data_IF_183730582068
#
_entry.id   IF_183730582068
#
_cell.length_a   1.000
_cell.length_b   1.000
_cell.length_c   1.000
_cell.angle_alpha   90.00
_cell.angle_beta   90.00
_cell.angle_gamma   90.00
#
_symmetry.space_group_name_H-M   'P 1'
#
loop_
_entity.id
_entity.type
_entity.pdbx_description
1 polymer ?
#
# COMPACT_ATOMS: atom_id res chain seq x y z
N UNK A 1 -15.92 26.36 -22.70
CA UNK A 1 -15.19 25.65 -23.74
C UNK A 1 -15.17 23.82 -23.63
N UNK A 2 -16.11 23.36 -23.80
CA UNK A 2 -16.20 22.27 -23.86
C UNK A 2 -15.04 21.60 -24.59
N UNK A 3 -14.17 21.05 -24.67
CA UNK A 3 -13.05 20.29 -25.08
C UNK A 3 -13.66 18.63 -25.74
N UNK A 4 -13.84 18.42 -27.36
CA UNK A 4 -14.13 17.37 -27.49
C UNK A 4 -12.87 16.51 -28.32
N UNK A 5 -12.49 15.63 -27.68
CA UNK A 5 -11.07 15.04 -28.39
C UNK A 5 -11.18 14.25 -29.62
N UNK A 6 -10.33 14.44 -30.51
CA UNK A 6 -10.58 13.59 -31.72
C UNK A 6 -10.83 12.68 -31.31
N UNK A 7 -11.55 11.84 -32.75
CA UNK A 7 -11.44 10.47 -32.80
C UNK A 7 -10.64 9.59 -32.68
N UNK A 8 -9.99 10.12 -33.18
CA UNK A 8 -8.31 9.34 -33.00
C UNK A 8 -7.40 9.42 -32.00
N UNK A 9 -7.94 10.43 -31.24
CA UNK A 9 -6.63 10.30 -30.23
C UNK A 9 -6.27 8.89 -28.69
N UNK A 10 -5.38 8.98 -28.37
CA UNK A 10 -5.27 7.65 -27.79
C UNK A 10 -5.96 8.23 -26.72
N UNK A 11 -6.55 7.16 -25.46
CA UNK A 11 -7.11 7.27 -24.71
C UNK A 11 -6.23 7.78 -23.70
N UNK A 12 -6.98 8.88 -23.19
CA UNK A 12 -6.49 9.47 -21.70
C UNK A 12 -6.06 8.32 -20.63
N UNK A 13 -6.38 7.83 -20.21
CA UNK A 13 -6.44 6.61 -19.18
C UNK A 13 -4.62 6.56 -18.87
N UNK A 14 -4.06 6.44 -20.24
CA UNK A 14 -2.72 6.12 -19.94
C UNK A 14 -1.87 7.22 -19.13
N UNK A 15 -2.06 8.45 -19.41
CA UNK A 15 -2.28 9.51 -18.90
C UNK A 15 -1.95 9.34 -17.50
N UNK A 16 -2.81 9.15 -17.60
CA UNK A 16 -3.41 9.16 -15.43
C UNK A 16 -2.64 8.09 -15.13
N UNK A 17 -2.75 6.63 -15.74
CA UNK A 17 -1.52 5.72 -14.97
C UNK A 17 -0.30 6.35 -14.96
N UNK A 18 0.55 6.61 -15.90
CA UNK A 18 1.42 7.62 -15.58
C UNK A 18 1.84 8.49 -15.25
N UNK A 19 1.09 9.43 -14.43
CA UNK A 19 0.95 10.62 -13.56
C UNK A 19 0.57 9.97 -11.82
N UNK A 20 -0.15 8.45 -11.85
CA UNK A 20 -0.26 8.03 -10.74
C UNK A 20 0.81 7.38 -10.25
N UNK A 21 1.60 6.93 -11.43
CA UNK A 21 2.82 6.04 -11.37
C UNK A 21 4.01 6.81 -10.74
N UNK A 22 4.17 8.26 -11.71
CA UNK A 22 5.20 9.45 -11.29
C UNK A 22 5.00 10.21 -9.69
N UNK A 23 3.69 9.93 -9.48
CA UNK A 23 3.17 10.45 -8.19
C UNK A 23 3.70 9.42 -6.68
N UNK A 24 3.64 8.14 -7.16
CA UNK A 24 3.81 6.58 -6.18
C UNK A 24 5.13 6.88 -6.38
N UNK A 25 6.17 7.11 -7.25
CA UNK A 25 7.47 6.55 -7.54
C UNK A 25 8.05 8.02 -6.91
N UNK A 26 7.53 9.11 -6.70
CA UNK A 26 7.84 10.31 -6.07
C UNK A 26 7.65 10.83 -4.34
N UNK A 27 6.58 10.19 -4.08
CA UNK A 27 5.87 9.88 -2.44
C UNK A 27 6.65 9.22 -1.90
N UNK A 28 6.71 7.90 -2.13
CA UNK A 28 7.24 7.07 -1.39
C UNK A 28 8.77 7.21 -1.94
N UNK A 29 9.19 6.97 -3.12
CA UNK A 29 10.81 7.53 -3.35
C UNK A 29 11.71 7.99 -2.46
N UNK A 30 10.66 9.47 -2.70
CA UNK A 30 11.74 10.61 -1.97
C UNK A 30 11.66 10.64 -0.45
N UNK A 31 10.07 10.69 0.20
CA UNK A 31 9.88 10.07 1.45
C UNK A 31 10.48 9.16 1.87
N UNK A 32 10.35 7.99 1.58
CA UNK A 32 10.42 6.79 2.25
C UNK A 32 11.90 5.87 1.97
N UNK A 33 12.21 5.51 0.42
CA UNK A 33 13.49 4.95 0.41
C UNK A 33 14.38 6.02 0.44
N UNK A 34 14.44 7.06 0.21
CA UNK A 34 15.40 8.24 0.12
C UNK A 34 15.96 8.10 1.91
N UNK A 35 14.88 8.01 2.83
CA UNK A 35 15.28 8.58 4.00
C UNK A 35 16.49 7.26 4.63
N UNK A 36 16.43 6.08 4.50
CA UNK A 36 17.13 5.15 5.14
C UNK A 36 18.58 5.76 4.79
N UNK A 37 18.86 6.42 3.54
CA UNK A 37 20.33 7.37 3.30
C UNK A 37 20.09 8.39 3.96
N UNK A 38 19.39 9.30 3.88
CA UNK A 38 19.42 10.57 4.96
C UNK A 38 19.65 10.33 6.31
N UNK A 39 18.92 9.24 6.86
CA UNK A 39 19.04 9.12 8.20
C UNK A 39 20.42 8.48 8.88
N UNK A 40 21.17 8.42 7.91
CA UNK A 40 22.79 8.28 8.48
C UNK A 40 23.52 9.75 8.50
N UNK A 41 23.39 10.59 7.93
CA UNK A 41 23.57 12.34 7.59
C UNK A 41 22.67 12.93 8.47
N UNK A 42 21.65 12.71 8.52
CA UNK A 42 20.91 13.25 9.30
C UNK A 42 21.26 13.21 11.06
N UNK A 43 21.42 11.92 11.59
CA UNK A 43 21.98 11.36 13.12
C UNK A 43 23.50 12.00 13.28
N UNK A 44 24.02 12.20 12.32
CA UNK A 44 25.65 12.94 12.41
C UNK A 44 25.43 14.22 12.49
N UNK A 45 24.38 14.70 12.42
CA UNK A 45 24.08 16.97 12.21
C UNK A 45 23.44 16.85 13.28
N UNK A 46 22.51 16.29 13.40
CA UNK A 46 21.45 16.91 14.58
C UNK A 46 21.71 16.16 16.27
N UNK A 47 22.95 15.21 16.43
CA UNK A 47 23.55 14.88 17.89
C UNK A 47 22.32 14.37 18.47
N UNK A 48 20.92 13.84 17.92
CA UNK A 48 19.99 13.23 18.88
C UNK A 48 20.00 11.50 18.38
N UNK A 49 21.22 11.23 18.00
CA UNK A 49 20.93 9.90 17.88
C UNK A 49 20.63 9.39 16.88
N UNK A 50 20.40 7.67 16.44
CA UNK A 50 19.51 7.30 15.86
C UNK A 50 17.96 7.11 16.16
N UNK A 51 17.52 7.32 17.59
CA UNK A 51 16.11 7.29 18.06
C UNK A 51 15.57 9.07 17.64
N UNK A 52 16.53 9.49 17.62
CA UNK A 52 15.76 11.15 17.68
C UNK A 52 15.29 11.31 15.68
N UNK A 53 16.18 10.84 15.16
CA UNK A 53 15.93 10.82 13.56
C UNK A 53 14.58 9.39 13.65
N UNK A 54 14.94 8.57 14.06
CA UNK A 54 13.47 7.37 14.32
C UNK A 54 12.42 7.98 14.59
N UNK A 55 12.73 9.05 15.36
CA UNK A 55 11.37 9.67 15.66
C UNK A 55 10.51 10.51 14.65
N UNK A 56 11.15 11.11 13.76
CA UNK A 56 10.57 11.44 12.52
C UNK A 56 9.73 10.60 11.65
N UNK A 57 10.65 9.36 11.56
CA UNK A 57 9.79 8.62 10.42
C UNK A 57 7.96 8.14 11.21
N UNK A 58 8.37 7.79 12.35
CA UNK A 58 7.10 7.57 13.16
C UNK A 58 5.88 8.73 12.91
N UNK A 59 6.43 9.62 13.31
CA UNK A 59 5.95 11.21 12.62
C UNK A 59 5.08 11.28 11.26
N UNK A 60 6.07 10.87 10.55
CA UNK A 60 5.96 10.82 9.20
C UNK A 60 4.67 10.10 8.73
N UNK A 61 4.97 8.63 9.27
CA UNK A 61 3.55 7.42 9.08
C UNK A 61 2.08 7.85 10.17
N UNK A 62 2.76 8.16 11.14
CA UNK A 62 0.98 9.04 11.86
C UNK A 62 0.94 9.72 11.28
N UNK A 63 1.10 10.82 10.05
CA UNK A 63 0.48 11.96 9.86
C UNK A 63 -0.34 11.35 8.21
N UNK A 64 0.79 10.13 7.82
CA UNK A 64 -0.07 9.63 6.57
C UNK A 64 -1.16 8.38 6.97
N UNK A 65 -1.22 7.66 7.82
CA UNK A 65 -2.56 6.97 8.84
C UNK A 65 -3.77 7.59 8.83
N UNK A 66 -3.12 9.38 9.68
CA UNK A 66 -4.39 9.90 10.45
C UNK A 66 -5.36 10.67 9.13
N UNK A 67 -4.57 11.19 7.74
CA UNK A 67 -4.50 11.50 6.74
C UNK A 67 -5.94 11.07 6.13
N UNK A 68 -5.66 9.36 5.56
CA UNK A 68 -5.66 8.84 4.77
C UNK A 68 -7.45 8.50 4.63
N UNK A 69 -7.95 8.49 5.89
CA UNK A 69 -9.56 8.26 5.50
C UNK A 69 -10.48 9.59 5.80
N UNK A 70 -9.70 10.73 5.97
CA UNK A 70 -10.21 12.25 5.52
C UNK A 70 -9.96 11.96 3.85
N UNK A 71 -9.28 11.78 3.18
CA UNK A 71 -8.85 12.13 1.61
C UNK A 71 -10.01 11.26 1.26
N UNK A 72 -10.45 10.07 1.62
CA UNK A 72 -11.15 9.48 0.73
C UNK A 72 -12.66 9.60 0.63
N UNK A 73 -12.98 10.37 1.81
CA UNK A 73 -14.31 11.59 1.20
C UNK A 73 -14.30 12.91 0.47
N UNK A 74 -12.97 13.48 0.14
CA UNK A 74 -12.89 14.57 -0.57
C UNK A 74 -12.89 13.55 -2.15
N UNK A 75 -12.03 12.94 -2.14
CA UNK A 75 -11.94 12.12 -3.42
C UNK A 75 -12.80 10.94 -3.96
N UNK A 76 -13.87 11.35 -3.05
CA UNK A 76 -15.57 10.51 -3.68
C UNK A 76 -16.09 11.89 -4.41
N UNK A 77 -15.99 13.33 -3.62
CA UNK A 77 -16.55 14.09 -4.24
C UNK A 77 -16.19 15.02 -5.37
N UNK A 78 -15.23 13.92 -6.38
CA UNK A 78 -14.30 14.33 -7.77
C UNK A 78 -13.15 16.00 -7.04
N UNK A 79 -12.74 16.00 -6.17
CA UNK A 79 -11.33 16.56 -5.98
C UNK A 79 -10.12 16.21 -6.43
N UNK A 80 -9.72 14.97 -6.91
CA UNK A 80 -8.45 14.65 -7.15
C UNK A 80 -7.28 15.17 -7.59
N UNK A 81 -7.95 16.16 -8.67
CA UNK A 81 -6.69 16.93 -9.06
C UNK A 81 -6.40 18.07 -8.31
N UNK A 82 -7.33 18.54 -7.17
CA UNK A 82 -6.77 19.87 -6.30
C UNK A 82 -6.06 19.12 -5.26
N UNK A 83 -6.46 18.08 -4.85
CA UNK A 83 -6.15 17.52 -3.95
C UNK A 83 -4.46 16.77 -3.88
N UNK A 84 -4.08 16.56 -5.59
CA UNK A 84 -2.98 15.89 -5.86
C UNK A 84 -2.00 17.13 -6.11
N UNK A 85 -2.88 18.26 -6.33
CA UNK A 85 -1.63 19.65 -7.00
C UNK A 85 -1.41 20.21 -5.77
N UNK A 86 -2.38 20.52 -4.55
CA UNK A 86 -2.08 20.78 -2.78
C UNK A 86 -1.00 19.85 -2.43
N UNK A 87 -1.17 18.67 -2.73
CA UNK A 87 0.02 17.94 -1.83
C UNK A 87 1.18 17.91 -2.43
N UNK A 88 1.16 18.09 -4.02
CA UNK A 88 2.49 18.75 -4.71
C UNK A 88 3.31 19.54 -4.49
N UNK A 89 2.73 20.72 -4.04
CA UNK A 89 3.35 21.79 -3.59
C UNK A 89 3.28 21.66 -2.34
N UNK A 90 2.86 21.17 -1.49
CA UNK A 90 3.07 20.77 0.41
C UNK A 90 4.11 20.06 0.07
N UNK A 91 4.25 19.09 -0.49
CA UNK A 91 5.56 17.99 -0.91
C UNK A 91 6.68 18.65 -1.08
N UNK A 92 6.95 19.58 -2.64
CA UNK A 92 8.51 20.27 -2.66
C UNK A 92 8.10 21.41 -1.90
N UNK A 93 7.41 21.93 -1.26
CA UNK A 93 7.85 22.94 0.12
C UNK A 93 8.28 21.92 1.50
N UNK A 94 7.95 20.92 1.84
CA UNK A 94 8.57 20.21 2.72
C UNK A 94 9.91 19.89 1.94
N UNK A 95 10.23 19.16 1.33
CA UNK A 95 11.52 18.97 1.07
C UNK A 95 12.32 20.21 0.79
N UNK A 96 11.68 21.42 0.30
CA UNK A 96 12.98 22.76 0.19
C UNK A 96 13.20 22.77 1.98
N UNK A 97 11.85 22.69 2.65
CA UNK A 97 12.37 23.59 4.09
C UNK A 97 12.95 22.54 4.59
N UNK A 98 13.20 21.35 4.57
CA UNK A 98 13.76 20.70 5.21
C UNK A 98 15.45 20.27 4.75
N UNK A 99 15.72 21.24 3.70
CA UNK A 99 17.02 21.57 3.73
C UNK A 99 17.37 22.76 4.57
N UNK A 100 16.42 23.78 5.10
CA UNK A 100 16.59 24.80 6.25
C UNK A 100 16.77 24.53 7.41
N UNK A 101 16.33 22.77 7.84
CA UNK A 101 16.14 22.97 9.20
C UNK A 101 17.52 22.38 10.13
N UNK A 102 17.62 23.13 11.36
CA UNK A 102 18.59 23.52 11.89
C UNK A 102 18.30 22.12 13.12
N UNK A 103 17.39 22.00 13.60
CA UNK A 103 17.29 21.23 14.64
C UNK A 103 16.30 19.63 14.97
N UNK A 104 16.12 19.27 15.28
CA UNK A 104 15.14 17.91 15.51
C UNK A 104 13.62 18.20 15.36
N UNK A 105 13.24 19.33 16.46
CA UNK A 105 12.16 19.38 16.36
C UNK A 105 11.67 20.50 15.26
N UNK A 106 12.24 21.33 14.63
CA UNK A 106 12.29 21.97 12.95
C UNK A 106 11.76 20.66 12.15
N UNK A 107 12.79 19.61 12.14
CA UNK A 107 12.66 18.63 11.29
C UNK A 107 11.57 18.27 11.31
N UNK A 108 10.81 17.44 12.64
CA UNK A 108 9.86 16.69 12.70
C UNK A 108 8.39 17.64 12.27
N UNK A 109 8.20 18.98 12.56
CA UNK A 109 7.46 19.86 12.67
C UNK A 109 7.40 19.63 10.90
N UNK A 110 8.07 19.67 9.98
CA UNK A 110 8.50 20.32 8.46
C UNK A 110 8.04 19.01 7.93
N UNK A 111 9.08 17.77 8.70
CA UNK A 111 8.23 16.20 8.00
C UNK A 111 6.77 15.99 8.11
N UNK A 112 6.40 16.50 9.95
CA UNK A 112 4.93 16.19 9.65
C UNK A 112 3.94 16.37 9.23
N UNK A 113 3.89 17.95 8.89
CA UNK A 113 2.77 19.43 8.46
C UNK A 113 3.13 19.26 6.91
N UNK A 114 4.27 18.96 6.47
CA UNK A 114 4.23 19.26 5.04
C UNK A 114 4.79 18.05 4.04
N UNK A 115 5.74 17.63 5.08
CA UNK A 115 6.01 16.40 3.87
C UNK A 115 5.36 14.98 4.06
N UNK A 116 4.85 14.76 4.99
CA UNK A 116 3.80 13.77 5.44
C UNK A 116 2.88 13.88 4.67
N UNK A 117 2.30 15.07 4.79
CA UNK A 117 0.61 15.62 4.84
C UNK A 117 0.79 15.67 2.79
N UNK A 118 1.73 16.12 2.24
CA UNK A 118 1.97 16.08 0.81
C UNK A 118 1.90 14.67 0.13
N UNK A 119 2.84 13.87 0.93
CA UNK A 119 2.95 12.49 0.13
C UNK A 119 1.66 11.83 0.15
N UNK A 120 0.85 11.93 1.32
CA UNK A 120 -0.24 11.35 1.66
C UNK A 120 -1.61 11.99 0.31
N UNK A 121 -1.53 13.22 0.36
CA UNK A 121 -2.01 13.45 -0.90
C UNK A 121 -2.37 13.13 -2.24
N UNK A 122 -0.97 13.23 -2.75
CA UNK A 122 -0.29 12.65 -4.30
C UNK A 122 0.06 11.13 -3.89
N UNK A 123 -0.27 10.22 -2.58
CA UNK A 123 0.24 8.68 -2.80
C UNK A 123 -1.09 8.25 -2.96
N UNK A 124 -0.88 6.98 -2.22
CA UNK A 124 -1.53 5.62 -2.40
C UNK A 124 -2.66 5.77 -2.64
N UNK A 125 -3.49 6.46 -1.87
CA UNK A 125 -5.12 6.45 -2.05
C UNK A 125 -5.63 7.50 -2.77
N UNK A 126 -4.76 8.71 -3.36
CA UNK A 126 -5.41 9.42 -4.31
C UNK A 126 -4.84 8.84 -5.29
N UNK A 127 -3.60 8.47 -6.04
CA UNK A 127 -3.31 7.74 -7.40
C UNK A 127 -4.41 6.22 -7.38
N UNK A 128 -4.47 5.86 -6.30
CA UNK A 128 -5.33 4.12 -6.90
C UNK A 128 -6.84 4.90 -6.80
N UNK A 129 -7.32 5.95 -6.33
CA UNK A 129 -8.91 6.34 -6.75
C UNK A 129 -8.91 6.80 -8.37
N UNK A 130 -7.84 7.37 -8.18
CA UNK A 130 -7.79 8.09 -10.05
C UNK A 130 -7.98 7.09 -11.36
N UNK A 131 -7.04 6.40 -10.70
CA UNK A 131 -6.76 5.05 -11.51
C UNK A 131 -8.10 4.36 -11.65
N UNK A 132 -8.40 3.85 -10.70
CA UNK A 132 -9.89 3.19 -10.35
C UNK A 132 -11.13 3.76 -11.47
N UNK A 133 -11.46 5.36 -10.65
CA UNK A 133 -12.42 5.85 -11.31
C UNK A 133 -12.22 6.11 -13.24
N UNK A 134 -11.05 6.17 -14.08
CA UNK A 134 -10.41 6.07 -15.29
C UNK A 134 -11.00 4.25 -15.69
N UNK A 135 -10.58 3.27 -14.89
CA UNK A 135 -10.46 2.01 -15.04
C UNK A 135 -11.27 0.91 -14.37
N UNK A 136 -12.52 0.27 -15.53
CA UNK A 136 -13.44 -0.44 -14.58
C UNK A 136 -12.76 -1.80 -14.89
N UNK A 137 -12.46 -2.50 -16.39
CA UNK A 137 -12.59 -3.72 -16.78
C UNK A 137 -10.87 -4.23 -16.64
N UNK A 138 -9.85 -3.01 -16.90
CA UNK A 138 -8.79 -3.22 -16.97
C UNK A 138 -7.96 -2.88 -15.50
N UNK A 139 -8.76 -2.29 -14.44
CA UNK A 139 -8.88 -2.22 -13.26
C UNK A 139 -7.38 -2.63 -12.53
N UNK A 140 -7.40 -3.82 -13.12
CA UNK A 140 -5.88 -4.60 -11.61
C UNK A 140 -4.73 -4.34 -12.35
N UNK A 141 -4.89 -4.74 -13.39
CA UNK A 141 -3.64 -4.16 -14.56
C UNK A 141 -3.07 -2.79 -14.29
N UNK A 142 -4.08 -1.87 -14.39
CA UNK A 142 -4.12 -0.74 -14.55
C UNK A 142 -3.40 0.29 -13.07
N UNK A 143 -3.87 -0.79 -12.09
CA UNK A 143 -3.41 -0.48 -10.49
C UNK A 143 -2.05 -0.95 -10.63
N UNK A 144 -1.84 -1.84 -11.25
CA UNK A 144 -0.41 -2.99 -10.86
C UNK A 144 0.72 -1.72 -11.48
N UNK A 145 0.31 -1.20 -13.23
CA UNK A 145 1.59 -0.37 -13.76
C UNK A 145 1.36 1.00 -13.12
N UNK A 146 0.56 1.09 -12.18
CA UNK A 146 0.62 2.59 -11.16
C UNK A 146 1.44 2.34 -10.24
N UNK A 147 1.58 1.06 -9.19
CA UNK A 147 1.69 0.66 -8.15
C UNK A 147 3.10 0.03 -8.27
N UNK A 148 3.74 0.13 -10.00
CA UNK A 148 5.19 -0.53 -10.01
C UNK A 148 6.21 0.74 -9.64
N UNK A 149 5.82 2.08 -9.66
CA UNK A 149 6.25 3.10 -9.20
C UNK A 149 7.00 3.33 -7.78
N UNK A 150 5.89 3.04 -6.85
CA UNK A 150 6.64 2.42 -5.49
C UNK A 150 7.83 1.28 -5.81
N UNK A 151 7.71 0.20 -6.57
CA UNK A 151 8.83 -0.61 -6.08
C UNK A 151 10.32 -0.18 -7.23
N UNK A 152 9.58 0.33 -8.02
CA UNK A 152 10.97 0.60 -8.93
C UNK A 152 11.88 2.26 -8.43
N UNK A 153 10.74 2.60 -7.23
CA UNK A 153 11.53 3.99 -6.80
C UNK A 153 12.22 3.51 -5.41
N UNK A 154 12.04 2.04 -5.08
CA UNK A 154 12.28 1.71 -3.92
C UNK A 154 13.94 0.54 -4.52
N UNK A 155 13.76 0.61 -5.25
CA UNK A 155 15.33 -0.19 -6.16
C UNK A 155 16.27 1.05 -6.58
N UNK A 156 15.63 2.26 -6.79
CA UNK A 156 16.78 3.11 -7.87
C UNK A 156 16.82 4.00 -6.63
N UNK A 157 16.22 4.57 -5.70
CA UNK A 157 16.10 6.14 -4.94
C UNK A 157 17.05 6.21 -3.80
N UNK A 158 17.61 4.72 -3.09
CA UNK A 158 18.65 4.34 -1.91
C UNK A 158 20.00 4.65 -2.92
N UNK A 159 20.37 4.04 -3.80
CA UNK A 159 21.69 4.20 -4.21
C UNK A 159 21.50 5.63 -5.01
N UNK A 160 20.82 6.49 -5.54
CA UNK A 160 20.71 7.54 -6.10
C UNK A 160 20.67 8.65 -4.59
N UNK A 161 20.31 8.93 -3.70
CA UNK A 161 20.09 9.58 -2.39
C UNK A 161 21.43 9.32 -2.13
N UNK A 162 22.15 7.99 -1.88
CA UNK A 162 23.22 8.00 -0.98
C UNK A 162 24.39 8.62 -2.02
N UNK A 163 24.21 8.42 -3.34
CA UNK A 163 25.10 9.13 -4.44
C UNK A 163 25.28 10.69 -4.05
N UNK A 164 23.82 11.09 -3.85
CA UNK A 164 23.72 12.39 -4.35
C UNK A 164 24.16 13.17 -3.06
N UNK A 165 23.63 12.34 -2.11
CA UNK A 165 24.32 13.10 -0.91
C UNK A 165 26.11 13.25 -0.73
N UNK A 166 26.78 12.39 -0.97
CA UNK A 166 27.78 12.09 -1.40
C UNK A 166 28.45 13.39 -2.25
N UNK A 167 27.66 13.94 -3.24
CA UNK A 167 28.06 14.89 -3.81
C UNK A 167 27.76 16.52 -3.88
N UNK A 168 26.49 16.49 -3.32
CA UNK A 168 26.21 17.99 -3.03
C UNK A 168 25.73 18.14 -1.69
N UNK A 169 25.82 17.05 -0.57
CA UNK A 169 25.68 17.33 0.89
C UNK A 169 23.42 16.70 0.69
N UNK A 170 23.13 16.10 2.23
CA UNK A 170 21.56 16.14 2.23
C UNK A 170 20.85 17.36 2.02
N UNK A 171 21.45 18.94 2.29
CA UNK A 171 20.43 19.45 1.96
C UNK A 171 20.43 19.79 0.54
N UNK A 172 21.45 19.62 0.04
CA UNK A 172 21.18 19.92 -1.83
C UNK A 172 20.51 18.88 -2.19
N UNK A 173 20.57 18.20 -1.42
CA UNK A 173 19.99 16.61 -2.49
C UNK A 173 18.12 16.96 -2.20
N UNK A 174 17.83 17.28 -0.65
CA UNK A 174 16.59 17.96 -0.89
C UNK A 174 16.38 19.40 -1.25
N UNK A 175 16.79 20.05 -1.91
CA UNK A 175 16.34 21.08 -2.67
C UNK A 175 16.27 20.46 -4.13
N UNK A 176 17.25 19.70 -4.60
CA UNK A 176 16.97 18.76 -5.61
C UNK A 176 15.84 18.24 -6.25
N UNK A 177 15.69 17.16 -5.01
CA UNK A 177 14.02 16.44 -5.07
C UNK A 177 12.95 17.59 -4.87
N UNK A 178 12.58 18.71 -4.38
CA UNK A 178 12.29 19.59 -4.17
C UNK A 178 11.85 20.31 -5.51
N UNK A 179 13.08 21.00 -6.87
CA UNK A 179 12.93 21.04 -7.63
C UNK A 179 12.22 19.71 -8.39
N UNK A 180 12.51 18.92 -8.67
CA UNK A 180 12.66 18.21 -9.50
C UNK A 180 11.04 17.81 -9.15
N UNK A 181 9.96 17.64 -8.02
CA UNK A 181 8.75 17.44 -7.97
C UNK A 181 8.02 18.53 -8.27
N UNK A 182 8.65 20.45 -8.36
CA UNK A 182 8.09 21.16 -9.38
C UNK A 182 8.06 20.90 -10.80
N UNK A 183 8.92 20.51 -10.60
CA UNK A 183 9.29 20.33 -12.76
C UNK A 183 8.76 19.40 -13.11
N UNK A 184 8.85 18.12 -12.72
CA UNK A 184 7.79 16.81 -13.36
C UNK A 184 6.33 16.90 -12.72
N UNK A 185 6.24 16.65 -11.57
CA UNK A 185 4.87 16.17 -10.93
C UNK A 185 4.27 17.02 -11.02
N UNK A 186 4.33 18.56 -10.50
CA UNK A 186 3.32 19.57 -10.69
C UNK A 186 2.50 19.85 -12.02
N UNK A 187 4.09 20.33 -13.22
CA UNK A 187 3.33 20.03 -14.23
C UNK A 187 2.03 18.87 -15.04
N UNK A 188 2.65 17.48 -15.08
CA UNK A 188 2.07 16.36 -14.82
C UNK A 188 0.76 16.27 -14.43
N UNK A 189 0.77 16.70 -13.08
CA UNK A 189 -0.55 17.00 -12.45
C UNK A 189 -1.64 17.76 -12.95
N UNK A 190 -1.13 19.06 -13.33
CA UNK A 190 -2.01 20.13 -13.65
C UNK A 190 -2.45 19.97 -15.25
N UNK A 191 -1.94 19.44 -15.92
CA UNK A 191 -2.17 18.94 -17.73
C UNK A 191 -2.70 17.90 -17.79
N UNK A 192 -2.31 16.85 -17.03
CA UNK A 192 -3.09 15.53 -17.37
C UNK A 192 -3.99 14.97 -16.55
N UNK A 193 -4.31 15.23 -15.07
CA UNK A 193 -4.95 14.94 -13.98
C UNK A 193 -6.59 15.32 -14.26
N UNK A 194 -7.52 14.43 -14.70
CA UNK A 194 -8.62 14.60 -14.98
C UNK A 194 -9.74 13.43 -14.10
N UNK A 195 -10.56 13.91 -13.36
CA UNK A 195 -11.12 13.44 -12.11
C UNK A 195 -11.65 12.60 -12.52
N UNK A 196 -12.57 12.67 -13.82
CA UNK A 196 -13.57 11.38 -14.29
C UNK A 196 -13.43 11.50 -15.71
N UNK A 197 -13.45 10.26 -16.64
CA UNK A 197 -13.73 10.15 -17.82
C UNK A 197 -14.72 10.97 -18.56
N UNK A 198 -15.81 11.05 -17.85
CA UNK A 198 -16.66 11.84 -18.04
C UNK A 198 -16.58 12.98 -18.11
N UNK A 199 -16.03 13.87 -17.39
CA UNK A 199 -15.33 15.14 -17.39
C UNK A 199 -14.80 15.85 -18.78
N UNK A 200 -14.43 15.07 -19.70
CA UNK A 200 -14.26 14.87 -20.96
C UNK A 200 -14.80 14.28 -22.20
N UNK A 201 -16.18 14.09 -21.51
CA UNK A 201 -17.21 13.23 -22.53
C UNK A 201 -16.50 11.87 -23.08
N UNK A 202 -15.61 11.38 -22.20
CA UNK A 202 -15.17 10.24 -22.13
C UNK A 202 -15.69 8.90 -21.36
N UNK A 203 -15.30 7.74 -21.94
CA UNK A 203 -16.47 6.28 -20.70
C UNK A 203 -15.32 5.95 -20.24
N UNK A 204 -14.95 5.26 -19.01
CA UNK A 204 -14.06 4.64 -18.38
C UNK A 204 -13.40 2.92 -19.73
N UNK A 205 -12.16 2.67 -18.81
CA UNK A 205 -11.74 1.83 -20.36
C UNK A 205 -11.58 2.53 -21.69
N UNK A 206 -11.90 3.22 -22.02
CA UNK A 206 -11.93 4.41 -23.24
C UNK A 206 -13.43 3.70 -24.38
N UNK A 207 -14.02 2.87 -23.22
CA UNK A 207 -15.34 2.18 -24.28
C UNK A 207 -16.09 3.41 -25.41
N UNK A 208 -16.75 2.69 -26.70
CA UNK A 208 -17.45 3.99 -27.32
C UNK A 208 -19.05 3.68 -27.12
N UNK A 209 -19.48 4.96 -27.23
CA UNK A 209 -20.48 5.46 -26.68
C UNK A 209 -21.89 4.58 -26.87
N UNK A 210 -21.92 3.31 -27.95
CA UNK A 210 -22.61 2.40 -28.05
C UNK A 210 -23.06 1.24 -26.75
N UNK A 211 -21.86 1.21 -25.95
CA UNK A 211 -22.06 0.61 -24.77
C UNK A 211 -22.25 1.00 -23.42
N UNK A 212 -22.98 2.61 -23.33
CA UNK A 212 -23.14 3.48 -22.41
C UNK A 212 -24.55 3.22 -21.74
N UNK A 213 -25.59 2.36 -22.72
CA UNK A 213 -26.86 1.70 -22.08
C UNK A 213 -26.55 0.12 -20.82
N UNK A 214 -25.77 -0.35 -21.18
CA UNK A 214 -25.52 -1.44 -20.07
C UNK A 214 -24.60 -0.92 -19.25
N UNK A 215 -23.77 -0.14 -18.75
CA UNK A 215 -23.17 0.32 -17.79
C UNK A 215 -24.33 1.52 -16.79
N UNK A 216 -25.49 2.21 -16.89
CA UNK A 216 -26.08 2.31 -16.53
C UNK A 216 -26.92 1.59 -15.47
N UNK A 217 -27.45 0.16 -15.98
CA UNK A 217 -27.11 -0.94 -15.01
C UNK A 217 -25.90 -1.43 -14.33
N UNK A 218 -25.66 -1.03 -13.41
CA UNK A 218 -24.55 -1.80 -12.85
C UNK A 218 -25.36 -2.93 -12.42
N UNK A 219 -24.81 -4.48 -12.92
CA UNK A 219 -25.22 -5.71 -12.29
C UNK A 219 -25.33 -5.25 -10.87
N UNK A 220 -26.46 -5.34 -10.37
CA UNK A 220 -26.50 -5.50 -8.77
C UNK A 220 -25.93 -7.18 -8.86
N UNK A 221 -24.62 -6.96 -7.64
CA UNK A 221 -23.60 -7.67 -7.90
C UNK A 221 -24.57 -9.15 -7.37
N UNK A 222 -24.51 -10.34 -8.28
CA UNK A 222 -25.05 -11.68 -8.54
C UNK A 222 -25.97 -12.13 -9.60
N UNK A 223 -25.04 -11.49 -10.72
CA UNK A 223 -25.82 -12.25 -12.29
C UNK A 223 -24.24 -13.46 -12.40
N UNK A 224 -24.00 -14.21 -11.52
CA UNK A 224 -23.88 -15.83 -12.61
C UNK A 224 -24.89 -16.30 -13.37
N UNK A 225 -23.69 -17.02 -13.95
CA UNK A 225 -24.06 -17.67 -15.31
C UNK A 225 -26.04 -18.09 -15.28
N UNK A 226 -26.45 -17.43 -16.57
CA UNK A 226 -27.80 -17.94 -17.01
C UNK A 226 -28.49 -19.23 -16.68
N UNK A 227 -29.08 -18.54 -16.10
CA UNK A 227 -30.47 -19.77 -15.32
C UNK A 227 -31.58 -19.97 -13.81
N UNK A 228 -31.06 -18.75 -13.44
CA UNK A 228 -31.95 -18.74 -12.20
C UNK A 228 -32.74 -16.82 -12.23
N UNK A 229 -34.22 -17.71 -12.82
CA UNK A 229 -35.38 -16.14 -12.37
C UNK A 229 -35.10 -15.55 -11.33
N UNK A 230 -35.13 -13.96 -11.74
CA UNK A 230 -34.22 -13.08 -10.49
C UNK A 230 -35.71 -13.48 -9.47
N UNK A 231 -35.58 -13.61 -7.77
CA UNK A 231 -36.40 -13.55 -7.28
C UNK A 231 -37.10 -12.03 -6.71
N UNK A 232 -37.95 -11.74 -7.59
CA UNK A 232 -38.54 -10.69 -7.10
C UNK A 232 -38.86 -10.53 -5.75
N UNK A 233 -37.98 -9.89 -4.92
CA UNK A 233 -38.77 -9.48 -3.58
C UNK A 233 -39.60 -9.05 -3.32
N UNK A 234 -40.67 -9.86 -2.42
CA UNK A 234 -42.05 -9.83 -2.58
C UNK A 234 -42.36 -8.01 -1.97
N UNK A 235 -43.35 -7.02 -2.44
CA UNK A 235 -43.41 -6.11 -2.08
C UNK A 235 -43.78 -6.30 -0.60
N UNK A 236 -43.31 -5.33 0.11
CA UNK A 236 -43.49 -5.29 1.56
C UNK A 236 -44.53 -4.14 1.52
N UNK A 237 -45.54 -4.89 2.14
CA UNK A 237 -47.40 -3.80 2.63
C UNK A 237 -47.03 -2.62 2.65
N UNK A 238 -46.04 -1.87 2.69
CA UNK A 238 -46.29 -0.09 2.69
C UNK A 238 -45.05 0.14 2.05
N UNK A 239 -45.20 -0.33 0.21
CA UNK A 239 -44.34 0.37 -0.89
C UNK A 239 -43.41 1.26 -0.43
N UNK A 240 -42.70 0.71 0.72
CA UNK A 240 -41.17 1.51 0.74
C UNK A 240 -40.13 0.92 0.38
N UNK A 241 -39.46 1.31 -0.37
CA UNK A 241 -38.20 0.70 -0.96
C UNK A 241 -37.31 -0.09 0.35
N UNK A 242 -36.72 -1.66 0.12
CA UNK A 242 -36.53 -1.98 1.37
C UNK A 242 -35.01 -1.46 2.14
N UNK A 243 -35.38 -0.52 3.18
CA UNK A 243 -33.99 -0.34 3.70
C UNK A 243 -33.13 -1.13 3.70
N UNK A 244 -31.67 -0.64 3.03
CA UNK A 244 -30.75 -1.49 3.01
C UNK A 244 -30.06 -1.94 4.71
N UNK A 245 -30.26 -2.67 4.86
CA UNK A 245 -29.50 -2.74 6.59
C UNK A 245 -28.19 -1.73 6.67
N UNK A 246 -28.44 -0.98 7.34
CA UNK A 246 -27.00 -0.40 7.86
C UNK A 246 -26.78 -1.02 8.94
N UNK A 247 -25.56 -1.84 7.84
CA UNK A 247 -24.48 -2.28 8.69
C UNK A 247 -23.56 -0.88 9.59
N UNK A 248 -23.80 -1.62 10.97
CA UNK A 248 -22.99 -1.02 11.75
C UNK A 248 -21.71 -0.88 11.78
N UNK A 249 -20.86 0.40 12.08
CA UNK A 249 -19.89 0.34 11.66
C UNK A 249 -19.26 -0.55 12.35
N UNK A 250 -19.40 -0.44 14.09
CA UNK A 250 -18.84 -1.60 14.83
C UNK A 250 -18.96 -3.10 14.61
N UNK A 251 -19.52 -3.62 13.47
CA UNK A 251 -19.73 -5.05 13.37
C UNK A 251 -18.22 -5.47 13.26
N UNK A 252 -17.22 -5.03 12.44
CA UNK A 252 -15.93 -5.63 12.19
C UNK A 252 -15.31 -5.55 13.51
N UNK A 253 -15.47 -4.72 14.57
CA UNK A 253 -14.72 -4.77 16.10
C UNK A 253 -15.14 -6.03 16.63
N UNK A 254 -16.28 -6.39 16.69
CA UNK A 254 -16.68 -7.14 17.47
C UNK A 254 -16.07 -8.34 17.05
N UNK A 255 -15.48 -9.01 15.45
CA UNK A 255 -15.29 -10.10 15.08
C UNK A 255 -13.25 -10.17 15.45
N UNK A 256 -13.56 -11.45 16.08
CA UNK A 256 -11.80 -12.01 16.44
C UNK A 256 -10.96 -11.72 15.59
N UNK A 257 -11.47 -11.95 14.32
CA UNK A 257 -10.51 -12.20 12.75
C UNK A 257 -10.14 -10.34 12.80
N UNK A 258 -10.63 -9.54 12.02
CA UNK A 258 -10.30 -8.15 12.37
C UNK A 258 -9.06 -7.91 13.25
N UNK A 259 -9.12 -8.28 14.82
CA UNK A 259 -8.09 -8.11 15.58
C UNK A 259 -7.03 -8.94 15.60
N UNK A 260 -7.19 -10.28 15.07
CA UNK A 260 -6.13 -11.08 15.21
C UNK A 260 -5.36 -10.07 13.28
N UNK A 261 -5.53 -10.13 12.78
CA UNK A 261 -5.59 -9.68 11.18
C UNK A 261 -4.25 -7.77 11.24
N UNK A 262 -5.58 -7.33 12.30
CA UNK A 262 -4.88 -6.26 12.46
C UNK A 262 -3.56 -6.34 13.48
N UNK A 263 -3.98 -7.44 14.42
CA UNK A 263 -1.89 -7.77 15.35
C UNK A 263 -0.92 -7.88 14.17
N UNK A 264 -1.27 -9.04 13.41
CA UNK A 264 -0.20 -9.43 13.20
C UNK A 264 0.12 -8.73 11.92
N UNK A 265 -0.91 -8.44 10.71
CA UNK A 265 -0.13 -6.88 10.10
C UNK A 265 0.41 -5.77 10.72
N UNK A 266 -0.12 -5.03 11.61
CA UNK A 266 0.90 -4.03 12.52
C UNK A 266 2.41 -4.98 13.34
N UNK A 267 2.14 -5.92 13.86
CA UNK A 267 4.40 -6.17 13.61
C UNK A 267 4.97 -6.33 12.91
N UNK A 268 3.82 -7.60 11.51
CA UNK A 268 5.21 -7.28 10.50
C UNK A 268 5.42 -5.90 9.89
N UNK A 269 4.19 -4.78 9.96
CA UNK A 269 4.70 -3.69 9.51
C UNK A 269 5.97 -2.52 10.38
N UNK A 270 5.80 -2.47 11.48
CA UNK A 270 6.71 -2.49 12.78
C UNK A 270 7.93 -2.53 12.27
N UNK A 271 8.43 -4.23 12.41
CA UNK A 271 9.81 -4.78 12.36
C UNK A 271 10.20 -4.15 10.71
N UNK A 272 9.01 -4.06 9.60
CA UNK A 272 9.34 -4.00 8.16
C UNK A 272 9.88 -2.18 8.31
N UNK A 273 8.82 -1.45 8.67
CA UNK A 273 9.49 -0.21 8.76
C UNK A 273 11.00 -0.05 9.59
N UNK A 274 11.00 -0.58 10.95
CA UNK A 274 12.18 -0.69 11.49
C UNK A 274 13.96 -1.12 10.25
N UNK A 275 13.55 -2.08 10.08
CA UNK A 275 14.77 -3.05 9.19
C UNK A 275 15.26 -2.14 7.65
N UNK A 276 14.01 -1.76 7.06
CA UNK A 276 14.09 -0.52 5.72
C UNK A 276 14.40 0.45 6.11
N UNK A 277 14.40 1.31 7.40
CA UNK A 277 15.29 2.25 7.57
C UNK A 277 16.36 2.23 8.42
N UNK A 278 16.70 1.74 9.05
CA UNK A 278 17.97 1.04 9.85
C UNK A 278 19.15 0.18 8.78
N UNK A 279 18.76 -0.06 7.78
CA UNK A 279 19.71 -1.14 7.03
C UNK A 279 20.83 -0.86 6.20
N UNK A 280 20.74 0.94 5.95
CA UNK A 280 22.18 1.20 5.15
C UNK A 280 22.89 1.33 6.09
N UNK A 281 22.66 2.15 7.43
CA UNK A 281 23.11 2.73 8.90
C UNK A 281 23.55 1.05 9.38
N UNK A 282 23.13 0.24 9.66
CA UNK A 282 23.51 -1.22 10.02
C UNK A 282 24.65 -1.74 9.28
N UNK A 283 24.46 -1.65 7.56
CA UNK A 283 25.62 -2.08 6.93
C UNK A 283 26.57 -1.12 6.96
N UNK A 284 26.36 0.33 6.78
CA UNK A 284 27.59 0.80 7.09
C UNK A 284 28.55 0.61 8.47
N UNK A 285 27.76 0.58 9.83
CA UNK A 285 28.39 -0.04 11.04
C UNK A 285 29.25 -1.31 10.77
N UNK A 286 28.60 -2.72 9.99
CA UNK A 286 29.93 -3.36 9.83
C UNK A 286 30.75 -2.77 8.44
N UNK A 287 30.95 -1.80 8.47
CA UNK A 287 32.40 -1.25 7.37
C UNK A 287 31.94 -1.38 6.08
N UNK A 288 30.67 -1.55 5.30
CA UNK A 288 30.84 -1.49 3.93
C UNK A 288 30.50 0.08 3.40
N UNK A 289 31.14 -0.19 2.30
CA UNK A 289 30.77 1.19 1.22
C UNK A 289 29.36 1.94 1.19
N UNK A 290 29.04 3.26 1.55
CA UNK A 290 27.78 3.74 1.89
C UNK A 290 26.90 3.16 0.39
N UNK A 291 27.42 3.35 -0.77
CA UNK A 291 26.65 2.55 -2.21
C UNK A 291 26.31 1.34 -1.65
N UNK A 292 27.04 0.46 -1.73
CA UNK A 292 27.50 -1.36 -0.86
C UNK A 292 25.62 -1.30 -0.01
N UNK A 293 25.99 -0.78 1.13
CA UNK A 293 25.03 -1.04 1.47
C UNK A 293 23.81 -0.07 1.19
N UNK A 294 23.45 0.93 0.21
CA UNK A 294 22.63 1.19 -0.19
C UNK A 294 21.30 -0.11 -1.28
N UNK A 295 22.64 -0.66 -1.72
CA UNK A 295 21.90 -1.92 -2.65
C UNK A 295 21.47 -3.04 -1.88
N UNK A 296 21.71 -2.74 -0.63
CA UNK A 296 21.10 -3.59 0.20
C UNK A 296 19.31 -3.29 0.74
N UNK A 297 19.01 -2.30 0.50
CA UNK A 297 17.73 -1.61 0.46
C UNK A 297 17.11 -1.89 -0.63
N UNK A 298 18.10 -1.87 -1.79
CA UNK A 298 17.33 -1.65 -3.21
C UNK A 298 17.12 -3.42 -3.18
N UNK A 299 17.99 -4.05 -2.93
CA UNK A 299 17.68 -5.72 -2.65
C UNK A 299 16.26 -6.49 -2.20
N UNK A 300 16.21 -5.65 -1.01
CA UNK A 300 15.02 -5.60 -0.35
C UNK A 300 13.64 -5.42 -1.41
N UNK A 301 13.81 -4.19 -2.23
CA UNK A 301 12.85 -3.57 -2.67
C UNK A 301 12.74 -4.39 -3.87
N UNK A 302 13.90 -4.89 -5.08
CA UNK A 302 13.53 -5.61 -6.26
C UNK A 302 12.75 -6.82 -5.77
N UNK A 303 13.69 -7.68 -4.56
CA UNK A 303 12.65 -9.12 -4.14
C UNK A 303 11.51 -8.59 -3.54
N UNK A 304 11.27 -8.01 -3.33
CA UNK A 304 9.97 -7.25 -2.74
C UNK A 304 8.88 -7.14 -4.18
N UNK A 305 9.47 -6.74 -5.33
CA UNK A 305 8.54 -7.16 -6.02
C UNK A 305 8.32 -8.18 -6.72
N UNK A 306 9.70 -9.44 -7.36
CA UNK A 306 9.32 -10.52 -7.03
C UNK A 306 8.55 -11.46 -6.15
N UNK A 307 8.96 -10.96 -5.10
CA UNK A 307 7.38 -11.79 -3.69
C UNK A 307 6.05 -11.16 -4.13
N UNK A 308 5.67 -9.77 -4.64
CA UNK A 308 4.14 -9.47 -5.09
C UNK A 308 3.90 -10.79 -6.22
N UNK A 309 4.86 -11.01 -7.34
CA UNK A 309 4.23 -11.75 -8.39
C UNK A 309 3.86 -13.55 -7.30
N UNK A 310 5.02 -14.05 -6.83
CA UNK A 310 5.18 -15.25 -6.20
C UNK A 310 4.04 -15.46 -5.32
N UNK A 311 3.47 -14.70 -4.42
CA UNK A 311 2.58 -14.84 -3.02
C UNK A 311 1.38 -14.73 -3.84
N UNK A 312 1.44 -13.56 -5.07
CA UNK A 312 0.16 -13.44 -6.09
C UNK A 312 -0.29 -15.14 -6.89
N UNK A 313 0.71 -15.56 -6.72
CA UNK A 313 0.46 -17.01 -7.33
C UNK A 313 0.42 -18.01 -6.29
N UNK A 314 1.47 -18.20 -5.28
CA UNK A 314 0.91 -18.63 -4.10
C UNK A 314 -0.47 -18.93 -3.47
N UNK A 315 -1.26 -17.91 -3.02
CA UNK A 315 -2.90 -17.24 -2.35
C UNK A 315 -3.55 -17.90 -3.36
N UNK A 316 -3.25 -18.18 -4.59
CA UNK A 316 -4.42 -18.81 -5.66
C UNK A 316 -4.29 -19.95 -5.44
N UNK A 317 -3.40 -20.70 -5.14
CA UNK A 317 -3.22 -22.04 -5.04
C UNK A 317 -3.02 -22.66 -3.57
N UNK A 318 -2.54 -22.02 -2.49
CA UNK A 318 -2.74 -22.35 -0.89
C UNK A 318 -3.79 -21.59 -0.39
N UNK A 319 -3.80 -21.95 0.69
CA UNK A 319 -4.93 -21.61 1.44
C UNK A 319 -4.39 -19.70 1.84
N UNK A 320 -4.85 -18.76 2.10
CA UNK A 320 -4.87 -17.33 2.30
C UNK A 320 -4.00 -17.44 3.55
N UNK A 321 -4.32 -18.47 4.48
CA UNK A 321 -3.03 -18.34 5.84
C UNK A 321 -2.07 -19.20 5.26
N UNK A 322 -2.09 -19.91 5.05
CA UNK A 322 -0.34 -20.51 4.20
C UNK A 322 0.20 -19.82 3.58
N UNK A 323 -0.35 -19.27 2.92
CA UNK A 323 0.30 -18.02 2.39
C UNK A 323 1.04 -16.77 3.02
N UNK A 324 0.51 -16.37 4.09
CA UNK A 324 1.03 -15.68 4.60
C UNK A 324 1.77 -16.09 6.03
N UNK A 325 1.72 -17.62 6.49
CA UNK A 325 2.56 -18.54 7.10
C UNK A 325 4.06 -18.30 6.29
N UNK A 326 3.92 -18.31 5.04
CA UNK A 326 4.98 -18.26 4.07
C UNK A 326 5.82 -17.23 4.55
N UNK A 327 4.74 -15.88 3.82
CA UNK A 327 5.41 -14.35 3.69
C UNK A 327 6.18 -14.57 5.22
N UNK A 328 5.52 -14.26 6.11
CA UNK A 328 6.10 -14.07 7.87
C UNK A 328 7.42 -14.85 8.06
N UNK A 329 7.62 -16.34 7.63
CA UNK A 329 8.43 -16.69 7.84
C UNK A 329 9.80 -16.71 7.15
N UNK A 330 9.28 -16.23 5.87
CA UNK A 330 10.71 -15.71 5.03
C UNK A 330 11.40 -14.58 5.80
N UNK A 331 9.85 -13.43 6.04
CA UNK A 331 10.45 -12.12 7.01
C UNK A 331 11.10 -12.52 7.92
N UNK A 332 11.18 -13.27 8.68
CA UNK A 332 11.59 -13.44 9.97
C UNK A 332 13.06 -14.20 9.96
N UNK A 333 13.30 -15.09 9.08
CA UNK A 333 14.23 -15.75 8.61
C UNK A 333 15.13 -14.65 8.12
N UNK A 334 14.71 -14.00 7.19
CA UNK A 334 15.87 -12.77 6.69
C UNK A 334 16.18 -11.94 7.91
N UNK A 335 15.00 -11.58 8.62
CA UNK A 335 15.52 -10.65 10.07
C UNK A 335 16.78 -11.32 10.85
N UNK A 336 16.95 -12.75 11.08
CA UNK A 336 17.43 -13.52 11.48
C UNK A 336 18.63 -13.85 11.31
N UNK A 337 18.80 -13.64 9.56
CA UNK A 337 19.96 -13.75 8.84
C UNK A 337 20.70 -13.15 8.88
N UNK A 338 20.08 -11.25 9.71
CA UNK A 338 20.84 -10.32 9.58
C UNK A 338 21.94 -10.03 10.84
N UNK A 339 21.31 -11.28 11.90
CA UNK A 339 22.10 -11.90 13.12
C UNK A 339 23.69 -12.22 12.83
N UNK A 340 24.53 -12.08 13.27
CA UNK A 340 25.72 -12.42 12.71
C UNK A 340 26.29 -12.26 11.14
N UNK A 341 25.80 -11.71 10.84
CA UNK A 341 25.88 -11.07 9.19
C UNK A 341 27.05 -10.33 9.16
N UNK A 342 28.18 -10.86 8.89
CA UNK A 342 29.45 -9.94 8.72
C UNK A 342 29.80 -9.57 7.40
N UNK A 343 29.69 -10.38 6.58
CA UNK A 343 29.63 -10.49 5.50
C UNK A 343 28.57 -10.00 3.90
N UNK A 344 29.49 -8.87 3.16
CA UNK A 344 28.45 -8.27 2.55
C UNK A 344 27.46 -9.67 1.66
N UNK A 345 27.81 -10.68 1.26
CA UNK A 345 27.25 -11.46 0.17
C UNK A 345 26.38 -11.93 1.71
N UNK A 346 26.49 -12.40 2.81
CA UNK A 346 25.47 -12.84 3.77
C UNK A 346 24.58 -12.11 3.69
N UNK A 347 24.82 -10.39 4.11
CA UNK A 347 23.83 -9.39 4.66
C UNK A 347 22.71 -9.34 3.41
N UNK A 348 23.61 -9.46 2.31
CA UNK A 348 22.71 -9.45 1.00
C UNK A 348 21.75 -10.73 0.60
N UNK A 349 22.26 -11.55 1.15
CA UNK A 349 21.14 -12.74 1.17
C UNK A 349 20.01 -12.98 2.02
N UNK A 350 20.35 -12.37 3.41
CA UNK A 350 19.52 -12.01 4.77
C UNK A 350 18.40 -11.15 3.70
N UNK A 351 18.83 -10.22 3.81
CA UNK A 351 17.82 -9.31 3.00
C UNK A 351 17.35 -9.23 1.53
N UNK A 352 17.53 -10.34 0.68
CA UNK A 352 17.03 -10.80 -0.11
C UNK A 352 16.02 -11.71 0.04
N UNK A 353 15.68 -12.56 1.29
CA UNK A 353 15.20 -13.76 1.67
C UNK A 353 14.04 -12.95 2.46
N UNK A 354 14.41 -11.63 3.31
CA UNK A 354 13.47 -10.75 3.94
C UNK A 354 12.67 -10.12 2.88
N UNK A 355 13.19 -9.22 1.69
CA UNK A 355 12.21 -8.96 0.71
C UNK A 355 11.17 -9.41 -0.05
N UNK A 356 11.74 -10.52 0.03
CA UNK A 356 10.75 -11.42 -1.29
C UNK A 356 9.32 -11.85 -0.13
N UNK A 357 10.06 -12.17 1.25
CA UNK A 357 8.69 -12.21 2.25
C UNK A 357 7.58 -11.05 2.38
N UNK A 358 8.35 -9.78 2.50
CA UNK A 358 8.00 -8.44 2.39
C UNK A 358 6.67 -8.32 1.50
N UNK A 359 7.31 -8.56 -0.19
CA UNK A 359 6.07 -8.24 -0.88
C UNK A 359 5.51 -9.18 -1.08
N UNK A 360 4.73 -9.92 -0.32
CA UNK A 360 3.75 -10.87 -0.73
C UNK A 360 2.83 -10.23 0.72
N UNK A 361 2.95 -9.22 1.94
CA UNK A 361 2.53 -9.28 3.02
C UNK A 361 1.23 -8.44 2.60
N UNK A 362 1.33 -7.27 1.64
CA UNK A 362 -0.02 -6.32 0.97
C UNK A 362 -0.82 -7.14 0.32
N UNK A 363 -0.69 -7.45 -1.07
CA UNK A 363 -1.59 -8.44 -1.54
C UNK A 363 -2.16 -9.84 -0.37
N UNK A 364 -1.37 -10.29 0.05
CA UNK A 364 -2.24 -11.34 1.67
C UNK A 364 -2.62 -10.39 2.03
N UNK A 365 -2.42 -9.44 3.19
CA UNK A 365 -3.24 -8.41 3.65
C UNK A 365 -4.81 -8.65 3.31
N UNK A 366 -4.65 -8.51 1.99
CA UNK A 366 -6.05 -8.08 1.37
C UNK A 366 -6.99 -9.17 1.01
N UNK A 367 -6.08 -10.50 0.90
CA UNK A 367 -6.70 -11.59 0.24
C UNK A 367 -7.18 -12.10 1.80
N UNK A 368 -6.79 -11.94 2.95
CA UNK A 368 -7.24 -11.82 4.03
C UNK A 368 -8.66 -11.53 4.80
N UNK A 369 -8.35 -9.75 4.09
CA UNK A 369 -9.91 -9.44 4.39
C UNK A 369 -11.08 -9.94 3.61
N UNK A 370 -10.77 -10.23 2.63
CA UNK A 370 -11.28 -10.55 1.19
C UNK A 370 -11.61 -12.34 1.79
N UNK A 371 -11.42 -12.64 2.43
CA UNK A 371 -11.69 -14.36 2.96
C UNK A 371 -12.82 -14.18 3.99
N UNK A 372 -12.50 -13.44 4.73
CA UNK A 372 -13.01 -13.42 6.58
C UNK A 372 -14.11 -12.68 6.45
N UNK A 373 -14.24 -11.73 5.49
CA UNK A 373 -15.30 -10.03 5.72
C UNK A 373 -16.17 -9.99 4.53
N UNK A 374 -15.24 -10.80 3.65
CA UNK A 374 -16.04 -11.01 2.14
C UNK A 374 -16.34 -9.67 1.22
N UNK A 375 -16.30 -9.53 -0.04
CA UNK A 375 -16.10 -8.04 -0.92
C UNK A 375 -16.77 -6.91 -0.74
N UNK A 376 -18.57 -7.59 0.03
CA UNK A 376 -19.18 -6.56 0.25
C UNK A 376 -18.02 -5.13 1.62
N UNK A 377 -17.95 -5.83 2.69
CA UNK A 377 -17.14 -5.13 3.41
C UNK A 377 -15.91 -4.95 3.51
N UNK A 378 -14.97 -4.87 2.21
CA UNK A 378 -13.63 -5.06 2.20
C UNK A 378 -12.93 -3.37 2.61
N UNK A 379 -14.06 -2.84 1.82
CA UNK A 379 -13.25 -1.12 1.58
C UNK A 379 -13.66 -0.49 3.10
N UNK A 380 -14.93 -0.86 4.27
CA UNK A 380 -15.05 -0.59 5.07
C UNK A 380 -14.17 -0.74 6.21
N UNK A 381 -13.64 -2.45 5.95
CA UNK A 381 -12.78 -3.51 6.82
C UNK A 381 -11.44 -2.42 7.33
N UNK A 382 -10.96 -2.92 5.90
CA UNK A 382 -9.61 -2.19 5.36
C UNK A 382 -9.22 -0.39 5.55
N UNK A 383 -10.52 0.69 5.65
CA UNK A 383 -10.31 1.85 6.73
C UNK A 383 -10.64 1.73 7.60
N UNK A 384 -11.15 0.66 8.39
CA UNK A 384 -11.22 0.68 9.91
C UNK A 384 -9.64 0.24 10.46
N UNK A 385 -9.33 -0.85 9.68
CA UNK A 385 -7.89 -1.28 10.00
C UNK A 385 -6.83 -0.39 10.06
N UNK A 386 -6.50 0.53 8.95
CA UNK A 386 -5.92 1.39 8.45
C UNK A 386 -5.20 1.92 10.20
N UNK A 387 -6.10 2.94 11.20
CA UNK A 387 -6.12 3.29 12.41
C UNK A 387 -5.38 2.77 13.02
N UNK A 388 -5.74 1.66 13.00
CA UNK A 388 -5.76 0.44 14.14
C UNK A 388 -3.87 0.31 13.79
N UNK A 389 -3.74 -0.35 12.92
CA UNK A 389 -2.61 -0.33 12.53
C UNK A 389 -1.13 0.69 12.85
N UNK A 390 -1.77 1.89 13.39
CA UNK A 390 -0.85 2.77 13.74
C UNK A 390 0.21 2.59 15.41
N UNK A 391 -0.50 2.21 16.08
CA UNK A 391 -0.21 2.27 17.44
C UNK A 391 1.44 1.37 17.46
N UNK A 392 1.45 0.04 16.99
CA UNK A 392 2.31 -0.50 16.84
C UNK A 392 3.29 -0.43 15.57
N UNK A 393 2.60 0.07 14.50
CA UNK A 393 3.38 -0.03 13.56
C UNK A 393 4.69 1.25 13.74
N UNK A 394 4.24 2.31 14.64
CA UNK A 394 4.97 3.60 14.36
C UNK A 394 6.04 3.37 15.27
N UNK A 395 6.12 2.30 16.19
CA UNK A 395 7.14 2.31 17.17
C UNK A 395 8.39 1.64 16.65
N UNK A 396 8.65 0.80 15.70
CA UNK A 396 9.73 -0.33 15.26
C UNK A 396 10.95 0.95 14.80
N UNK A 397 10.68 1.74 14.04
CA UNK A 397 11.65 2.70 13.90
C UNK A 397 12.41 3.37 15.03
N UNK A 398 11.71 4.20 16.20
CA UNK A 398 12.17 4.64 17.15
C UNK A 398 12.82 3.63 18.38
N UNK A 399 12.49 2.68 18.41
CA UNK A 399 12.93 1.77 19.20
C UNK A 399 14.17 0.84 18.47
N UNK A 400 14.22 0.42 17.21
CA UNK A 400 15.88 0.08 16.86
C UNK A 400 16.74 1.32 16.65
N UNK A 401 16.36 2.66 16.89
CA UNK A 401 17.58 3.70 16.84
C UNK A 401 17.06 3.64 18.63
N UNK A 402 16.88 3.46 19.60
CA UNK A 402 16.74 3.62 20.94
C UNK A 402 17.68 2.04 21.20
N UNK A 403 17.39 1.18 20.35
CA UNK A 403 18.62 -0.19 20.94
C UNK A 403 20.23 0.07 20.65
N UNK A 404 20.40 0.74 19.01
CA UNK A 404 21.29 1.13 18.65
C UNK A 404 22.10 2.33 19.51
N UNK A 405 21.48 3.40 20.02
CA UNK A 405 22.06 4.31 20.86
C UNK A 405 22.27 4.04 22.15
N UNK A 406 21.75 2.83 22.73
CA UNK A 406 21.89 2.17 24.11
C UNK A 406 22.88 1.24 23.72
N UNK A 407 22.95 0.11 23.02
CA UNK A 407 23.68 -0.93 22.91
C UNK A 407 24.57 -0.64 21.97
N UNK A 408 24.82 -0.17 20.83
CA UNK A 408 25.80 0.36 19.66
C UNK A 408 25.71 -0.90 19.29
N UNK A 409 24.76 -1.37 18.68
CA UNK A 409 24.42 -2.63 18.32
C UNK A 409 22.78 -2.45 17.91
N UNK A 410 22.25 -3.41 16.69
CA UNK A 410 21.16 -4.09 15.96
C UNK A 410 20.57 -5.16 16.52
N UNK A 411 21.70 -6.16 17.28
CA UNK A 411 21.39 -7.70 17.49
C UNK A 411 20.00 -7.52 18.31
N UNK A 412 19.76 -6.49 19.47
CA UNK A 412 18.42 -6.82 20.33
C UNK A 412 17.25 -6.05 19.60
N UNK A 413 17.45 -5.77 18.76
CA UNK A 413 16.02 -5.05 17.59
C UNK A 413 16.03 -6.09 17.04
N UNK A 414 17.18 -6.42 16.10
CA UNK A 414 16.64 -7.91 15.11
C UNK A 414 16.32 -8.90 15.66
N UNK A 415 16.67 -9.38 17.09
CA UNK A 415 16.03 -10.40 17.81
C UNK A 415 14.49 -9.99 18.04
N UNK A 416 14.29 -9.10 18.72
CA UNK A 416 12.54 -8.65 19.05
C UNK A 416 12.24 -8.92 17.66
N UNK A 417 12.61 -8.40 16.58
CA UNK A 417 11.64 -8.19 15.03
C UNK A 417 11.87 -9.76 14.90
N UNK A 418 12.64 -10.88 14.80
CA UNK A 418 12.25 -12.06 14.73
C UNK A 418 11.50 -12.41 15.86
N UNK A 419 11.40 -12.07 16.96
CA UNK A 419 10.31 -12.41 18.07
C UNK A 419 8.60 -11.82 17.61
N UNK A 420 8.83 -10.76 16.93
CA UNK A 420 7.39 -10.30 16.48
C UNK A 420 6.93 -11.06 15.47
N UNK A 421 7.96 -11.56 14.52
CA UNK A 421 7.20 -12.08 13.17
C UNK A 421 7.13 -13.90 13.87
N UNK A 422 7.56 -14.71 14.64
CA UNK A 422 7.20 -15.68 15.17
C UNK A 422 5.67 -15.34 16.01
N UNK A 423 5.54 -14.65 16.88
CA UNK A 423 4.32 -14.62 17.48
C UNK A 423 3.27 -14.06 16.42
N UNK A 424 3.45 -13.02 15.06
CA UNK A 424 2.75 -13.21 14.55
C UNK A 424 2.12 -14.69 13.88
N UNK A 425 2.94 -15.45 13.70
CA UNK A 425 3.27 -16.72 13.51
C UNK A 425 2.02 -17.28 14.24
N UNK A 426 2.69 -17.13 15.10
CA UNK A 426 1.22 -17.83 16.38
C UNK A 426 0.11 -17.67 16.53
N UNK A 427 0.25 -15.96 16.38
CA UNK A 427 -1.20 -15.64 16.63
C UNK A 427 -1.98 -16.00 15.31
N UNK A 428 -1.81 -15.93 13.90
CA UNK A 428 -2.01 -16.65 12.71
C UNK A 428 -3.14 -17.85 12.72
N UNK A 429 -2.60 -19.10 14.20
CA UNK A 429 -3.20 -20.20 14.42
C UNK A 429 -4.60 -19.46 14.96
N UNK A 430 -4.91 -18.60 15.49
CA UNK A 430 -6.34 -17.93 15.62
C UNK A 430 -6.95 -17.85 14.96
N UNK A 431 -6.13 -17.22 13.67
CA UNK A 431 -7.69 -17.24 12.26
C UNK A 431 -8.45 -18.27 12.10
N UNK A 432 -9.87 -17.37 12.24
CA UNK A 432 -10.96 -19.11 11.26
C UNK A 432 -10.76 -18.33 10.43
N UNK A 433 -10.40 -18.70 8.79
CA UNK A 433 -11.04 -18.61 7.74
C UNK A 433 -12.38 -19.27 7.17
N UNK A 434 -12.99 -18.48 7.14
CA UNK A 434 -14.56 -19.99 6.29
C UNK A 434 -13.75 -20.71 5.45
N UNK A 435 -14.08 -22.29 5.08
CA UNK A 435 -13.47 -22.93 4.38
C UNK A 435 -14.47 -22.59 3.44
N UNK A 436 -13.70 -22.59 2.11
CA UNK A 436 -14.23 -21.79 0.55
C UNK A 436 -14.95 -23.08 0.48
N UNK A 437 -16.10 -23.01 0.24
CA UNK A 437 -17.48 -24.13 -0.16
C UNK A 437 -16.70 -24.12 -1.66
N UNK A 438 -16.40 -25.77 -2.25
CA UNK A 438 -15.64 -26.02 -3.28
C UNK A 438 -16.76 -25.57 -4.62
N UNK A 439 -16.11 -24.36 -5.40
CA UNK A 439 -17.14 -24.27 -6.32
C UNK A 439 -17.46 -25.62 -7.32
N UNK A 440 -18.72 -26.63 -7.52
CA UNK A 440 -18.77 -27.72 -8.13
C UNK A 440 -19.25 -28.71 -7.46
N UNK A 441 -20.91 -28.44 -6.95
CA UNK A 441 -21.51 -28.93 -6.32
C UNK A 441 -22.90 -28.38 -7.06
N UNK A 442 -22.67 -29.33 -8.78
CA UNK A 442 -23.90 -29.11 -9.42
C UNK A 442 -25.21 -29.91 -8.50
N UNK A 443 -25.43 -29.68 -8.08
CA UNK A 443 -27.10 -30.58 -7.33
C UNK A 443 -27.77 -30.89 -8.70
N UNK A 444 -27.19 -32.30 -8.98
CA UNK A 444 -27.94 -32.84 -10.16
C UNK A 444 -29.10 -33.14 -9.33
N UNK A 445 -30.07 -33.06 -10.70
CA UNK A 445 -32.05 -32.85 -10.48
C UNK A 445 -31.82 -34.66 -10.23
N UNK A 446 -31.82 -35.38 -9.51
CA UNK A 446 -32.76 -36.36 -9.14
C UNK A 446 -33.97 -36.30 -8.52
N UNK A 447 -34.77 -36.52 -9.68
CA UNK A 447 -36.32 -36.17 -8.95
C UNK A 447 -37.26 -36.25 -9.94
N UNK A 448 -37.23 -36.17 -10.90
CA UNK A 448 -38.32 -36.27 -11.90
C UNK A 448 -39.34 -37.70 -11.56
N UNK A 449 -40.15 -36.81 -10.72
CA UNK A 449 -41.27 -37.94 -10.41
C UNK A 449 -42.24 -38.04 -11.48
N UNK A 450 -42.21 -39.22 -12.52
CA UNK A 450 -43.12 -39.65 -12.96
C UNK A 450 -44.84 -39.31 -12.48
N UNK A 451 -45.53 -37.87 -12.63
CA UNK A 451 -46.53 -37.94 -12.48
C UNK A 451 -47.60 -39.16 -13.96
N UNK A 452 -48.15 -40.28 -13.09
CA UNK A 452 -49.23 -41.31 -14.08
C UNK A 452 -50.15 -40.38 -14.46
N UNK A 453 -50.41 -40.35 -15.63
CA UNK A 453 -51.71 -39.98 -16.14
C UNK A 453 -52.95 -40.33 -15.59
N UNK A 454 -53.91 -39.85 -15.53
CA UNK A 454 -55.38 -40.22 -15.55
C UNK A 454 -55.96 -41.22 -16.48
N UNK A 455 -56.63 -41.74 -16.71
CA UNK A 455 -57.16 -43.25 -17.46
C UNK A 455 -58.53 -42.02 -17.83
N UNK A 456 -58.84 -41.98 -19.15
CA UNK A 456 -59.91 -41.86 -20.11
C UNK A 456 -60.89 -43.11 -19.33
N UNK A 457 -61.94 -42.24 -19.38
CA UNK A 457 -63.45 -42.53 -19.32
C UNK A 457 -64.07 -41.68 -20.22
#
# INVERSE_FOLDING_TARGET
MTWTPPANAPFHGWKIIFVSFLALFVSIGFGFYSFSAFFVALTSEFGGGRTGVGIGVAVFGMTNGLVAPFLGHALDQGHAKRIMTAGTWLLALGLLLTATVQNLIQFYLVLGTFLALGAALIGGVTASTLVANWYVRQRAMALGIATMGISLSGVVMAPVATRLIDLIGWRGTFVLYGALTLLFVLPAVRRWVIDRPEDIGLHPDGAATSLAGEWTAAPAAGEGPVGVEPVTPLPTADGAPPRRPRLEWTQPLANRNFWVIVLVVSMCFCANSAILTHIIAHATDLGFPPVDAAFCLSTIAAMGVLGKVVFGWISDRLSSRGAVWLAVSLMGSGAGGLLGAESYPAVLGAVAVFGLGMGGIMPLWGTLIGACFGRRSFGRVMGLMSPMLLPIQVLGVPFAGYVYDRFHSYDLAFTTFVGLYAFSMVTLLLLRVPAREPSGSAASPTGLTTAAAPPTE
#
